data_IF_817275251167
#
_entry.id   IF_817275251167
#
_cell.length_a   1.000
_cell.length_b   1.000
_cell.length_c   1.000
_cell.angle_alpha   90.00
_cell.angle_beta   90.00
_cell.angle_gamma   90.00
#
_symmetry.space_group_name_H-M   'P 1'
#
loop_
_entity.id
_entity.type
_entity.pdbx_description
1 polymer ?
#
# COMPACT_ATOMS: atom_id res chain seq x y z
N UNK A 1 41.40 35.70 -8.37
CA UNK A 1 39.73 34.91 -8.64
C UNK A 1 39.90 34.12 -9.15
N UNK A 2 40.20 33.12 -8.80
CA UNK A 2 40.32 31.96 -9.79
C UNK A 2 40.06 30.93 -8.61
N UNK A 3 40.46 30.57 -7.60
CA UNK A 3 40.24 29.53 -6.54
C UNK A 3 38.87 29.34 -5.69
N UNK A 4 38.27 30.42 -5.52
CA UNK A 4 36.72 30.22 -5.14
C UNK A 4 35.88 29.85 -5.86
N UNK A 5 36.17 29.53 -7.30
CA UNK A 5 34.97 28.17 -7.97
C UNK A 5 35.34 26.90 -7.50
N UNK A 6 36.35 26.25 -7.22
CA UNK A 6 36.86 25.06 -6.78
C UNK A 6 36.28 24.81 -5.46
N UNK A 7 35.71 25.71 -4.46
CA UNK A 7 35.31 25.07 -3.54
C UNK A 7 33.70 25.10 -3.41
N UNK A 8 33.12 25.47 -3.93
CA UNK A 8 31.32 25.61 -4.32
C UNK A 8 31.32 23.84 -5.01
N UNK A 9 32.13 23.22 -5.78
CA UNK A 9 31.70 21.60 -6.03
C UNK A 9 31.48 20.50 -5.02
N UNK A 10 31.81 20.81 -3.59
CA UNK A 10 31.73 19.60 -2.55
C UNK A 10 30.40 20.22 -1.64
N UNK A 11 29.75 20.11 -1.71
CA UNK A 11 28.08 20.31 -0.84
C UNK A 11 27.20 19.82 -1.85
N UNK A 12 26.63 19.00 -2.60
CA UNK A 12 25.70 18.48 -2.94
C UNK A 12 25.76 16.85 -2.82
N UNK A 13 26.11 16.64 -1.74
CA UNK A 13 25.65 14.78 -1.14
C UNK A 13 24.46 14.74 -1.73
N UNK A 14 23.49 14.75 -2.30
CA UNK A 14 21.99 14.88 -2.36
C UNK A 14 22.17 13.15 -2.61
N UNK A 15 21.99 12.44 -0.97
CA UNK A 15 22.23 11.21 -0.44
C UNK A 15 20.59 10.59 -1.37
N UNK A 16 21.02 10.09 -2.50
CA UNK A 16 19.99 9.18 -3.34
C UNK A 16 20.03 7.64 -2.63
N UNK A 17 19.31 7.43 -0.95
CA UNK A 17 19.26 6.64 -0.47
C UNK A 17 17.64 5.90 -0.98
N UNK A 18 18.45 4.89 -2.19
CA UNK A 18 17.23 4.25 -2.21
C UNK A 18 18.07 3.03 -2.59
N UNK A 19 19.20 2.34 -1.98
CA UNK A 19 20.43 1.21 -1.51
C UNK A 19 19.56 0.29 -0.30
N UNK A 20 19.65 -1.17 -0.66
CA UNK A 20 19.26 -1.73 0.55
C UNK A 20 20.04 -1.86 1.67
N UNK A 21 19.51 -1.64 2.63
CA UNK A 21 20.32 -1.45 3.92
C UNK A 21 20.70 -3.42 4.43
N UNK A 22 21.28 -3.86 4.81
CA UNK A 22 22.14 -4.93 5.44
C UNK A 22 22.39 -4.75 6.93
N UNK A 23 21.37 -5.49 7.71
CA UNK A 23 21.54 -5.00 8.88
C UNK A 23 21.40 -6.58 10.21
N UNK A 24 22.94 -6.15 10.48
CA UNK A 24 23.16 -7.75 11.32
C UNK A 24 22.13 -7.91 12.49
N UNK A 25 21.28 -8.12 12.68
CA UNK A 25 20.72 -8.04 13.77
C UNK A 25 20.65 -9.89 15.10
N UNK A 26 21.08 -9.53 16.29
CA UNK A 26 21.57 -10.06 17.04
C UNK A 26 19.88 -10.29 18.11
N UNK A 27 19.58 -11.49 17.94
CA UNK A 27 18.42 -12.33 18.72
C UNK A 27 18.67 -12.71 19.61
N UNK A 28 18.30 -12.47 20.70
CA UNK A 28 18.08 -13.45 21.85
C UNK A 28 17.23 -14.46 22.17
N UNK A 29 15.80 -14.93 20.90
CA UNK A 29 15.31 -15.91 20.80
C UNK A 29 15.89 -17.30 19.98
N UNK A 30 16.93 -16.34 18.88
CA UNK A 30 17.60 -17.74 18.03
C UNK A 30 18.90 -17.86 18.65
N UNK A 31 19.57 -16.75 19.69
CA UNK A 31 20.38 -17.27 20.60
C UNK A 31 21.82 -17.08 18.89
N UNK A 32 21.50 -16.09 18.06
CA UNK A 32 22.48 -16.24 16.91
C UNK A 32 21.79 -14.46 16.34
N UNK A 33 22.63 -13.99 15.92
CA UNK A 33 22.57 -13.02 14.55
C UNK A 33 22.02 -13.59 13.71
N UNK A 34 21.10 -12.57 12.83
CA UNK A 34 20.64 -12.98 11.86
C UNK A 34 20.81 -12.06 10.80
N UNK A 35 20.76 -11.91 10.03
CA UNK A 35 21.19 -10.97 8.90
C UNK A 35 19.62 -10.90 7.65
N UNK A 36 19.30 -9.15 8.12
CA UNK A 36 18.12 -8.54 7.93
C UNK A 36 18.32 -7.51 6.66
N UNK A 37 17.61 -7.65 5.28
CA UNK A 37 17.95 -6.69 4.46
C UNK A 37 16.41 -5.73 4.52
N UNK A 38 16.87 -4.47 4.63
CA UNK A 38 15.61 -3.51 4.49
C UNK A 38 16.00 -2.77 3.43
N UNK A 39 14.31 -2.36 2.94
CA UNK A 39 14.39 -1.34 1.49
C UNK A 39 13.21 0.27 2.37
N UNK A 40 14.16 1.30 2.72
CA UNK A 40 13.13 2.42 2.56
C UNK A 40 12.52 3.05 1.67
N UNK A 41 11.46 3.49 2.04
CA UNK A 41 10.54 4.20 0.46
C UNK A 41 11.57 5.38 -0.16
N UNK A 42 11.22 5.39 -1.26
CA UNK A 42 11.97 6.57 -1.96
C UNK A 42 11.38 8.05 -1.55
N UNK A 43 12.39 9.24 -0.65
CA UNK A 43 12.30 10.18 0.11
C UNK A 43 11.86 9.40 1.16
N UNK A 44 12.13 8.83 1.80
CA UNK A 44 11.81 8.36 3.14
C UNK A 44 11.84 9.48 4.05
N UNK A 45 10.82 10.04 5.33
CA UNK A 45 11.05 11.25 5.64
C UNK A 45 10.77 10.27 7.26
N UNK A 46 11.64 10.48 8.01
CA UNK A 46 11.16 10.10 9.25
C UNK A 46 10.57 11.14 10.71
N UNK A 47 10.48 12.28 9.99
CA UNK A 47 9.40 12.85 10.45
C UNK A 47 7.96 13.00 10.04
N UNK A 48 7.92 12.08 9.02
CA UNK A 48 6.58 12.23 8.19
C UNK A 48 5.44 12.08 9.21
N UNK A 49 4.45 12.85 9.01
CA UNK A 49 3.18 12.57 9.96
C UNK A 49 2.21 11.45 9.62
N UNK A 50 2.50 11.00 8.45
CA UNK A 50 2.05 9.87 8.02
C UNK A 50 2.88 8.40 8.18
N UNK A 51 2.50 7.90 9.03
CA UNK A 51 3.42 6.28 8.98
C UNK A 51 3.44 5.30 7.83
N UNK A 52 4.58 4.49 7.52
CA UNK A 52 4.68 3.78 6.69
C UNK A 52 4.26 2.44 6.51
N UNK A 53 3.45 1.58 5.56
CA UNK A 53 3.30 -0.07 5.93
C UNK A 53 4.80 -0.64 6.04
N UNK A 54 4.48 -1.51 6.59
CA UNK A 54 5.64 -2.51 6.92
C UNK A 54 5.45 -4.04 6.34
N UNK A 55 6.57 -4.13 5.47
CA UNK A 55 6.21 -5.40 4.36
C UNK A 55 7.48 -6.37 4.88
N UNK A 56 7.15 -7.50 5.80
CA UNK A 56 7.98 -8.85 6.07
C UNK A 56 7.89 -9.63 5.04
N UNK A 57 9.12 -10.14 4.94
CA UNK A 57 9.40 -10.65 3.51
C UNK A 57 10.22 -12.22 4.17
N UNK A 58 9.67 -13.47 4.25
CA UNK A 58 10.49 -14.45 5.05
C UNK A 58 11.03 -14.72 3.71
N UNK A 59 11.88 -16.19 3.54
CA UNK A 59 13.39 -15.96 2.56
C UNK A 59 13.68 -15.07 2.18
N UNK A 60 14.30 -14.09 2.67
CA UNK A 60 14.39 -13.07 2.63
C UNK A 60 15.60 -12.49 1.25
N UNK A 61 16.75 -13.82 1.07
CA UNK A 61 17.49 -14.47 0.57
C UNK A 61 17.32 -14.49 -0.88
N UNK A 62 16.53 -14.97 -1.38
CA UNK A 62 15.98 -14.57 -2.97
C UNK A 62 14.17 -13.90 -3.17
N UNK A 63 13.56 -14.13 -1.69
CA UNK A 63 11.62 -13.50 -1.43
C UNK A 63 12.24 -11.72 -1.90
N UNK A 64 13.18 -10.87 -1.32
CA UNK A 64 13.57 -10.10 -1.10
C UNK A 64 12.80 -8.88 -2.20
N UNK A 65 13.98 -9.11 -2.70
CA UNK A 65 14.40 -8.21 -4.35
C UNK A 65 13.32 -8.01 -4.86
N UNK A 66 12.16 -9.79 -5.33
CA UNK A 66 11.37 -9.38 -6.40
C UNK A 66 10.52 -7.95 -5.49
N UNK A 67 10.20 -8.49 -4.26
CA UNK A 67 8.99 -7.36 -3.21
C UNK A 67 9.55 -5.87 -3.31
N UNK A 68 10.59 -5.89 -3.34
CA UNK A 68 11.32 -4.66 -2.72
C UNK A 68 11.15 -3.58 -4.21
N UNK A 69 11.67 -4.31 -4.82
CA UNK A 69 11.20 -3.77 -6.48
C UNK A 69 9.90 -3.60 -7.16
N UNK A 70 8.26 -4.48 -6.85
CA UNK A 70 7.67 -3.84 -7.14
C UNK A 70 6.58 -2.85 -6.13
N UNK A 71 7.07 -3.20 -4.76
CA UNK A 71 6.69 -2.00 -4.01
C UNK A 71 7.63 -0.98 -4.24
N UNK A 72 8.68 -0.46 -4.75
CA UNK A 72 9.15 0.95 -4.95
C UNK A 72 8.62 1.28 -6.63
N UNK A 73 8.25 0.62 -7.54
CA UNK A 73 7.75 0.50 -8.78
C UNK A 73 6.29 1.50 -8.79
N UNK A 74 5.55 0.30 -8.00
CA UNK A 74 3.84 0.43 -8.10
C UNK A 74 3.60 1.94 -6.99
N UNK A 75 4.56 2.27 -6.13
CA UNK A 75 4.36 3.71 -4.90
C UNK A 75 4.67 4.57 -5.68
N UNK A 76 5.94 4.46 -6.98
CA UNK A 76 6.31 5.45 -7.63
C UNK A 76 4.84 5.92 -8.48
N UNK A 77 4.56 5.22 -8.98
CA UNK A 77 3.45 5.99 -9.75
C UNK A 77 1.58 6.51 -8.95
N UNK A 78 2.08 6.15 -7.41
CA UNK A 78 1.07 6.38 -6.65
C UNK A 78 -0.33 5.72 -6.35
N UNK A 79 0.10 3.94 -7.16
CA UNK A 79 -0.91 3.41 -7.10
C UNK A 79 -0.48 2.34 -5.81
N UNK A 80 0.21 2.32 -5.25
CA UNK A 80 0.41 2.09 -2.93
C UNK A 80 0.81 2.63 -2.76
N UNK A 81 0.71 2.81 -1.64
CA UNK A 81 1.48 3.14 -0.30
C UNK A 81 2.76 3.13 -0.28
N UNK A 82 3.78 3.80 -0.17
CA UNK A 82 5.44 3.98 0.18
C UNK A 82 5.27 3.21 1.23
N UNK A 83 6.37 2.24 1.51
CA UNK A 83 6.45 1.14 2.38
C UNK A 83 7.58 0.42 3.17
N UNK A 84 7.90 0.28 3.94
CA UNK A 84 9.43 0.05 4.59
C UNK A 84 9.16 -1.86 4.31
N UNK A 85 10.10 -2.25 3.50
CA UNK A 85 10.20 -3.55 3.44
C UNK A 85 11.58 -4.05 4.28
N UNK A 86 11.11 -5.54 4.89
CA UNK A 86 12.07 -6.03 5.92
C UNK A 86 12.00 -7.90 5.18
N UNK A 87 13.61 -7.77 4.85
CA UNK A 87 13.61 -9.54 4.75
C UNK A 87 14.45 -10.09 5.44
N UNK A 88 14.33 -11.42 5.93
CA UNK A 88 14.74 -12.07 6.48
C UNK A 88 15.39 -13.30 6.12
N UNK A 89 16.96 -13.29 5.99
CA UNK A 89 17.69 -14.12 5.17
C UNK A 89 17.78 -15.40 6.02
N UNK A 90 17.41 -16.29 5.20
CA UNK A 90 16.78 -17.74 5.62
C UNK A 90 18.03 -18.75 5.50
N UNK A 91 19.20 -18.70 4.56
CA UNK A 91 19.77 -19.66 3.45
C UNK A 91 20.24 -21.23 4.14
N UNK A 92 20.54 -20.88 5.46
CA UNK A 92 21.30 -21.91 6.12
C UNK A 92 20.28 -22.77 7.58
N UNK A 93 19.18 -21.93 7.65
CA UNK A 93 18.48 -21.78 8.79
C UNK A 93 16.72 -22.51 8.21
N UNK A 94 16.78 -22.05 7.35
CA UNK A 94 15.46 -22.49 6.71
C UNK A 94 14.59 -23.48 7.36
N UNK A 95 14.90 -24.86 7.17
CA UNK A 95 14.53 -26.37 8.24
C UNK A 95 14.06 -25.49 9.58
N UNK A 96 14.80 -25.33 9.97
CA UNK A 96 14.88 -25.14 11.40
C UNK A 96 13.92 -24.21 12.15
N UNK A 97 14.49 -22.74 11.28
CA UNK A 97 13.26 -21.93 11.47
C UNK A 97 11.91 -22.02 11.05
N UNK A 98 11.77 -22.69 10.35
CA UNK A 98 10.34 -22.94 9.79
C UNK A 98 9.67 -24.36 10.23
N UNK A 99 10.45 -25.27 11.50
CA UNK A 99 10.01 -26.51 12.05
C UNK A 99 8.41 -26.21 12.61
N UNK A 100 8.03 -27.30 12.52
CA UNK A 100 6.86 -27.59 13.16
C UNK A 100 6.85 -28.90 13.78
N UNK A 101 6.13 -29.23 14.77
CA UNK A 101 5.88 -30.22 15.50
C UNK A 101 5.34 -31.36 14.71
N UNK A 102 5.45 -32.50 14.78
CA UNK A 102 4.65 -33.82 13.82
C UNK A 102 3.54 -33.91 14.30
N UNK A 103 3.64 -33.67 15.79
CA UNK A 103 2.22 -34.57 16.60
C UNK A 103 0.86 -33.31 16.47
N UNK A 104 0.66 -31.91 16.54
CA UNK A 104 0.46 -30.82 17.03
C UNK A 104 0.07 -30.32 15.56
N UNK A 105 1.61 -29.89 14.69
CA UNK A 105 1.60 -29.14 13.92
C UNK A 105 1.88 -27.80 14.06
N UNK A 106 2.29 -27.64 14.84
CA UNK A 106 2.63 -26.29 15.63
C UNK A 106 3.99 -25.84 15.99
N UNK A 107 4.94 -24.63 15.24
CA UNK A 107 6.08 -24.18 15.47
C UNK A 107 6.15 -24.80 16.77
N UNK A 108 7.44 -25.38 16.72
CA UNK A 108 8.37 -25.75 17.92
C UNK A 108 9.66 -25.98 18.02
N UNK A 109 10.14 -26.02 19.38
CA UNK A 109 11.84 -25.65 19.46
C UNK A 109 12.48 -24.46 18.40
N UNK A 110 13.10 -24.58 17.52
CA UNK A 110 13.70 -23.57 17.11
C UNK A 110 12.58 -22.78 16.34
N UNK A 111 11.53 -23.48 15.63
CA UNK A 111 10.70 -22.82 14.88
C UNK A 111 9.44 -21.96 15.55
N UNK A 112 9.20 -22.22 16.87
CA UNK A 112 8.65 -21.54 18.01
C UNK A 112 9.82 -20.35 18.39
N UNK A 113 11.07 -20.33 18.28
CA UNK A 113 11.89 -19.24 18.88
C UNK A 113 12.07 -18.66 17.56
N UNK A 114 12.12 -19.05 16.18
CA UNK A 114 11.71 -17.90 15.20
C UNK A 114 10.66 -17.22 14.94
N UNK A 115 9.46 -17.94 15.42
CA UNK A 115 8.01 -17.21 15.71
C UNK A 115 8.31 -16.39 16.58
N UNK A 116 8.56 -16.13 18.20
CA UNK A 116 8.89 -14.72 18.75
C UNK A 116 9.90 -14.09 18.05
N UNK A 117 11.13 -14.63 17.70
CA UNK A 117 12.26 -13.30 17.08
C UNK A 117 11.24 -12.92 16.21
N UNK A 118 10.18 -13.25 15.16
CA UNK A 118 9.64 -11.48 14.46
C UNK A 118 8.68 -11.37 14.91
N UNK A 119 7.82 -11.71 15.95
CA UNK A 119 7.04 -10.93 16.44
C UNK A 119 7.47 -10.18 17.78
N UNK A 120 8.16 -10.54 18.57
CA UNK A 120 8.67 -9.97 19.83
C UNK A 120 10.27 -9.24 19.34
N UNK A 121 10.64 -9.43 18.89
CA UNK A 121 12.26 -8.64 18.19
C UNK A 121 12.01 -7.77 16.83
N UNK A 122 12.35 -8.63 16.42
CA UNK A 122 12.43 -7.93 14.90
C UNK A 122 11.16 -6.56 14.56
N UNK A 123 10.02 -6.93 15.20
CA UNK A 123 8.98 -5.71 14.63
C UNK A 123 9.02 -4.67 15.54
N UNK A 124 9.29 -5.02 16.77
CA UNK A 124 10.07 -3.72 17.95
C UNK A 124 11.02 -3.09 17.77
N UNK A 125 11.97 -3.70 17.10
CA UNK A 125 13.34 -2.82 16.59
C UNK A 125 13.46 -2.14 15.38
N UNK A 126 12.50 -2.85 14.22
CA UNK A 126 12.07 -1.97 12.84
C UNK A 126 11.46 -0.59 13.22
N UNK A 127 10.33 -0.92 14.61
CA UNK A 127 9.23 0.12 14.79
C UNK A 127 10.37 1.01 16.13
N UNK A 128 11.28 0.77 16.47
CA UNK A 128 12.21 1.73 17.42
C UNK A 128 12.68 2.62 16.44
N UNK A 129 13.62 2.29 15.48
CA UNK A 129 13.91 2.72 14.54
C UNK A 129 13.39 3.57 13.23
N UNK A 130 12.52 3.47 12.66
CA UNK A 130 11.60 3.75 11.52
C UNK A 130 10.26 3.88 11.79
N UNK A 131 9.69 5.02 10.87
CA UNK A 131 8.10 5.50 11.19
C UNK A 131 6.78 4.48 10.56
N UNK A 132 7.04 3.14 11.16
CA UNK A 132 6.26 2.31 10.69
C UNK A 132 4.53 2.09 10.96
N UNK A 133 3.85 1.76 10.43
CA UNK A 133 2.60 1.93 10.74
C UNK A 133 2.04 0.27 11.02
N UNK A 134 0.30 0.14 11.68
CA UNK A 134 0.16 -0.82 11.95
C UNK A 134 -0.60 -2.03 11.05
N UNK A 135 -0.49 -1.47 10.08
CA UNK A 135 -0.75 -1.80 8.83
C UNK A 135 0.57 -2.83 8.27
N UNK A 136 0.58 -3.83 8.94
CA UNK A 136 2.14 -5.44 8.51
C UNK A 136 1.56 -6.24 7.32
N UNK A 137 2.36 -6.37 7.03
CA UNK A 137 2.39 -7.84 5.75
C UNK A 137 3.37 -8.43 5.79
N UNK A 138 2.76 -9.57 5.76
CA UNK A 138 3.61 -10.80 5.46
C UNK A 138 3.80 -11.73 4.50
N UNK A 139 4.81 -12.22 4.03
CA UNK A 139 4.88 -12.53 2.92
C UNK A 139 6.03 -14.11 3.02
N UNK A 140 5.36 -15.35 2.22
CA UNK A 140 6.52 -16.41 1.99
C UNK A 140 6.43 -17.32 0.87
N UNK A 141 7.31 -18.16 0.30
CA UNK A 141 7.14 -18.89 -0.61
C UNK A 141 7.11 -20.73 -0.05
N UNK A 142 6.82 -21.53 -0.36
CA UNK A 142 6.91 -22.66 0.09
C UNK A 142 6.23 -22.97 1.42
N UNK A 143 7.08 -23.66 1.96
CA UNK A 143 7.44 -23.74 3.44
C UNK A 143 7.16 -22.67 4.49
N UNK A 144 7.77 -21.72 4.41
CA UNK A 144 7.40 -20.36 4.85
C UNK A 144 6.28 -19.39 4.80
N UNK A 145 5.74 -19.87 3.14
CA UNK A 145 4.24 -19.60 3.30
C UNK A 145 3.17 -20.12 4.21
N UNK A 146 3.52 -21.51 4.36
CA UNK A 146 2.76 -22.49 5.29
C UNK A 146 2.63 -21.71 6.71
N UNK A 147 4.23 -21.26 7.34
CA UNK A 147 5.03 -20.87 7.79
C UNK A 147 4.08 -19.48 8.76
N UNK A 148 3.93 -18.68 7.87
CA UNK A 148 3.10 -17.00 8.37
C UNK A 148 1.75 -17.70 8.29
N UNK A 149 1.06 -18.24 8.29
CA UNK A 149 -0.27 -18.61 9.00
C UNK A 149 -0.47 -18.43 10.23
N UNK A 150 0.79 -19.14 10.87
CA UNK A 150 0.55 -19.39 12.59
C UNK A 150 0.27 -17.70 13.24
N UNK A 151 0.84 -16.76 12.58
CA UNK A 151 0.39 -15.75 13.49
C UNK A 151 -1.02 -15.34 13.17
N UNK A 152 -1.54 -15.37 12.77
CA UNK A 152 -3.07 -15.45 12.44
C UNK A 152 -4.02 -16.27 13.04
N UNK A 153 -3.37 -16.98 13.90
CA UNK A 153 -4.02 -17.85 15.05
C UNK A 153 -3.69 -16.88 16.39
N UNK A 154 -3.48 -15.90 16.50
CA UNK A 154 -3.02 -15.35 17.17
C UNK A 154 -4.11 -15.03 18.07
N UNK A 155 -4.81 -14.45 19.32
CA UNK A 155 -5.68 -13.59 19.84
C UNK A 155 -6.14 -12.03 19.33
N UNK A 156 -4.75 -11.68 18.67
CA UNK A 156 -4.62 -10.26 18.00
C UNK A 156 -3.64 -10.07 17.17
N UNK A 157 -3.98 -10.78 15.84
CA UNK A 157 -2.95 -11.31 15.07
C UNK A 157 -2.00 -9.46 14.67
N UNK A 158 -0.62 -9.72 14.63
CA UNK A 158 0.23 -8.59 14.47
C UNK A 158 0.07 -8.02 12.80
N UNK A 159 -0.33 -9.31 12.08
CA UNK A 159 -0.22 -8.52 10.52
C UNK A 159 -1.49 -8.88 9.76
N UNK A 160 -1.84 -7.71 9.19
CA UNK A 160 -3.24 -7.79 8.15
C UNK A 160 -3.23 -7.93 7.08
N UNK A 161 -2.34 -8.37 6.21
CA UNK A 161 -2.33 -9.01 5.01
C UNK A 161 -1.22 -10.63 4.91
N UNK A 162 -1.35 -11.48 4.90
CA UNK A 162 -0.87 -12.84 4.55
C UNK A 162 -0.77 -12.96 2.88
N UNK A 163 0.15 -13.43 2.75
CA UNK A 163 0.80 -13.17 1.24
C UNK A 163 1.56 -15.06 1.12
N UNK A 164 0.86 -15.66 0.23
CA UNK A 164 1.30 -17.08 0.28
C UNK A 164 1.56 -17.80 -1.33
N UNK A 165 2.45 -17.90 -1.04
CA UNK A 165 3.13 -18.65 -2.76
C UNK A 165 3.27 -19.89 -2.55
N UNK A 166 2.69 -20.49 -3.26
CA UNK A 166 2.99 -21.95 -2.98
C UNK A 166 3.30 -22.64 -1.98
N UNK A 167 2.36 -22.54 -0.82
CA UNK A 167 2.55 -23.18 0.02
C UNK A 167 2.26 -24.16 0.74
N UNK A 168 3.39 -25.01 1.01
CA UNK A 168 3.60 -26.71 1.84
C UNK A 168 2.46 -26.51 3.01
N UNK A 169 1.35 -26.59 2.99
CA UNK A 169 0.40 -26.40 4.19
C UNK A 169 0.65 -27.83 5.14
N UNK A 170 1.13 -27.34 6.20
CA UNK A 170 0.93 -28.39 6.92
C UNK A 170 -0.37 -29.24 7.61
N UNK A 171 -0.03 -30.46 7.98
CA UNK A 171 -1.17 -31.18 8.49
C UNK A 171 -2.26 -30.40 9.31
N UNK A 172 -3.49 -30.26 8.81
CA UNK A 172 -5.01 -29.06 9.63
C UNK A 172 -4.92 -27.77 9.48
N UNK A 173 -3.50 -27.60 8.71
CA UNK A 173 -3.48 -25.97 8.73
C UNK A 173 -4.82 -25.66 7.85
N UNK A 174 -4.87 -26.30 6.55
CA UNK A 174 -6.34 -26.15 5.71
C UNK A 174 -7.73 -25.76 6.93
N UNK A 175 -8.17 -26.97 7.87
CA UNK A 175 -9.48 -26.59 8.37
C UNK A 175 -9.17 -25.06 9.74
N UNK A 176 -7.72 -25.18 10.00
CA UNK A 176 -7.14 -24.01 11.44
C UNK A 176 -7.82 -22.70 10.87
N UNK A 177 -7.24 -22.50 9.29
CA UNK A 177 -7.42 -21.60 8.40
C UNK A 177 -8.61 -21.00 8.46
N UNK A 178 -9.77 -21.70 7.87
CA UNK A 178 -10.75 -21.84 7.79
C UNK A 178 -11.43 -21.37 8.55
N UNK A 179 -11.35 -22.30 10.13
CA UNK A 179 -12.19 -21.79 11.12
C UNK A 179 -11.81 -20.62 11.83
N UNK A 180 -10.27 -20.00 11.86
CA UNK A 180 -9.82 -18.96 11.68
C UNK A 180 -10.83 -17.63 11.15
N UNK A 181 -10.13 -17.81 10.37
CA UNK A 181 -10.94 -16.90 9.35
C UNK A 181 -12.66 -16.74 9.20
N UNK A 182 -12.98 -17.54 9.70
CA UNK A 182 -14.73 -17.32 10.19
C UNK A 182 -14.90 -16.46 11.01
N UNK A 183 -13.86 -16.40 12.30
CA UNK A 183 -14.00 -16.00 13.38
C UNK A 183 -13.61 -14.81 13.37
N UNK A 184 -12.64 -14.40 12.61
CA UNK A 184 -11.92 -12.75 12.85
C UNK A 184 -12.78 -11.94 12.75
N UNK A 185 -12.45 -10.72 13.33
CA UNK A 185 -13.33 -9.47 13.50
C UNK A 185 -12.67 -8.04 12.91
N UNK A 186 -11.51 -8.48 12.53
CA UNK A 186 -10.48 -7.39 11.63
C UNK A 186 -10.43 -7.69 10.08
N UNK A 187 -10.13 -6.29 9.43
CA UNK A 187 -9.84 -6.61 8.19
C UNK A 187 -8.49 -7.17 8.07
N UNK A 188 -8.69 -8.41 7.54
CA UNK A 188 -7.75 -9.59 7.20
C UNK A 188 -7.34 -9.93 5.14
N UNK A 189 -6.68 -9.64 5.20
CA UNK A 189 -6.44 -10.11 3.43
C UNK A 189 -5.36 -10.92 3.77
N UNK A 190 -5.73 -12.08 2.34
CA UNK A 190 -5.63 -13.73 2.35
C UNK A 190 -5.10 -13.90 1.38
N UNK A 191 -3.94 -13.88 0.72
CA UNK A 191 -3.69 -14.52 -0.88
C UNK A 191 -3.08 -15.75 -0.81
N UNK A 192 -3.75 -16.81 -1.64
CA UNK A 192 -3.13 -17.77 -1.91
C UNK A 192 -2.91 -17.87 -3.25
N UNK A 193 -1.69 -18.68 -4.07
CA UNK A 193 -1.28 -18.69 -5.17
C UNK A 193 -0.74 -20.15 -5.41
N UNK A 194 -0.80 -20.60 -6.47
CA UNK A 194 -0.04 -21.42 -7.29
C UNK A 194 -0.13 -21.74 -8.74
N UNK A 195 0.10 -22.74 -9.29
CA UNK A 195 -0.03 -22.72 -11.05
C UNK A 195 0.15 -24.03 -11.76
N UNK A 196 -0.32 -24.18 -12.98
CA UNK A 196 -0.31 -25.01 -13.63
C UNK A 196 0.45 -25.98 -13.50
N UNK A 197 2.21 -25.97 -13.56
CA UNK A 197 3.30 -26.55 -13.20
C UNK A 197 3.66 -26.95 -12.25
N UNK A 198 3.17 -25.90 -10.81
CA UNK A 198 3.78 -26.24 -9.71
C UNK A 198 3.89 -27.80 -9.20
N UNK A 199 4.43 -28.09 -8.29
CA UNK A 199 4.61 -29.36 -7.74
C UNK A 199 3.27 -29.87 -7.22
N UNK A 200 3.14 -30.85 -7.80
CA UNK A 200 1.79 -31.72 -7.68
C UNK A 200 0.93 -31.49 -6.29
N UNK A 201 1.89 -32.21 -5.61
CA UNK A 201 1.03 -32.58 -3.82
C UNK A 201 0.51 -31.38 -3.45
N UNK A 202 1.77 -30.03 -3.38
CA UNK A 202 1.36 -29.03 -3.55
C UNK A 202 0.25 -28.33 -3.91
N UNK A 203 0.07 -28.43 -4.93
CA UNK A 203 -1.13 -27.84 -5.38
C UNK A 203 -2.80 -28.51 -5.45
N UNK A 204 -2.56 -29.87 -5.23
CA UNK A 204 -3.75 -30.24 -5.14
C UNK A 204 -4.34 -29.53 -3.49
N UNK A 205 -2.89 -30.23 -2.68
CA UNK A 205 -3.47 -29.34 -1.51
C UNK A 205 -3.85 -28.20 -1.42
N UNK A 206 -3.16 -27.33 -1.91
CA UNK A 206 -3.56 -25.72 -2.31
C UNK A 206 -5.10 -25.52 -2.95
N UNK A 207 -5.61 -26.36 -4.36
CA UNK A 207 -6.60 -26.10 -4.38
C UNK A 207 -7.99 -26.56 -3.83
N UNK A 208 -7.53 -27.94 -3.09
CA UNK A 208 -8.29 -28.08 -1.96
C UNK A 208 -8.55 -26.73 -0.75
N UNK A 209 -7.37 -26.09 -0.12
CA UNK A 209 -7.59 -25.52 0.70
C UNK A 209 -8.22 -24.01 0.19
N UNK A 210 -8.55 -23.56 -1.33
CA UNK A 210 -9.04 -22.72 -2.15
C UNK A 210 -10.41 -23.47 -1.93
N UNK A 211 -11.25 -23.99 -2.36
CA UNK A 211 -12.59 -24.88 -2.15
C UNK A 211 -12.96 -24.68 -0.87
N UNK A 212 -11.95 -25.16 -0.10
CA UNK A 212 -12.99 -25.03 1.76
C UNK A 212 -13.02 -23.14 2.23
N UNK A 213 -12.19 -22.24 1.27
CA UNK A 213 -12.33 -20.57 1.85
C UNK A 213 -13.35 -20.27 0.88
N UNK A 214 -13.42 -20.90 0.08
CA UNK A 214 -14.33 -20.11 -1.26
C UNK A 214 -15.84 -20.12 -0.87
N UNK A 215 -16.40 -20.68 0.42
CA UNK A 215 -17.84 -20.51 0.82
C UNK A 215 -17.65 -19.43 1.81
N UNK A 216 -16.46 -19.12 2.45
CA UNK A 216 -16.38 -18.05 3.20
C UNK A 216 -17.47 -16.31 3.58
N UNK A 217 -18.33 -16.51 4.26
CA UNK A 217 -18.87 -15.49 3.81
C UNK A 217 -18.79 -13.96 4.83
N UNK A 218 -17.73 -14.40 5.99
CA UNK A 218 -16.78 -12.82 6.75
C UNK A 218 -16.52 -11.85 5.94
N UNK A 219 -17.52 -10.75 6.07
CA UNK A 219 -17.05 -9.65 5.71
C UNK A 219 -15.78 -9.06 5.58
N UNK A 220 -15.03 -9.19 6.65
CA UNK A 220 -13.65 -8.63 7.56
C UNK A 220 -12.74 -9.21 6.26
N UNK A 221 -13.37 -10.68 5.66
CA UNK A 221 -11.39 -11.34 5.27
C UNK A 221 -12.12 -10.82 3.48
N UNK A 222 -10.94 -10.46 2.96
CA UNK A 222 -10.40 -10.35 1.50
C UNK A 222 -9.59 -11.31 1.59
N UNK A 223 -10.26 -12.36 0.71
CA UNK A 223 -10.01 -13.25 0.08
C UNK A 223 -9.52 -13.80 -1.03
N UNK A 224 -8.08 -13.57 -1.57
CA UNK A 224 -7.74 -14.04 -2.71
C UNK A 224 -7.31 -15.21 -3.43
N UNK A 225 -7.53 -15.52 -4.66
CA UNK A 225 -6.70 -16.75 -4.95
C UNK A 225 -6.56 -16.74 -6.89
N UNK A 226 -5.13 -17.15 -6.86
CA UNK A 226 -4.60 -17.35 -7.97
C UNK A 226 -4.12 -19.06 -7.99
N UNK A 227 -4.38 -19.55 -9.64
CA UNK A 227 -4.04 -20.58 -10.20
C UNK A 227 -3.30 -20.12 -11.66
N UNK A 228 -2.31 -19.62 -11.89
CA UNK A 228 -1.09 -19.17 -12.68
C UNK A 228 -1.34 -20.46 -13.82
N UNK A 229 -1.28 -19.78 -14.83
CA UNK A 229 -1.12 -21.07 -15.98
C UNK A 229 -0.08 -20.36 -16.81
N UNK A 230 0.89 -21.76 -17.13
CA UNK A 230 2.28 -21.40 -17.93
C UNK A 230 3.29 -20.91 -16.93
N UNK A 231 3.04 -21.08 -15.60
CA UNK A 231 3.76 -20.80 -14.33
C UNK A 231 4.48 -22.40 -13.64
N UNK A 232 5.68 -21.95 -12.78
CA UNK A 232 5.88 -23.08 -12.05
C UNK A 232 5.86 -22.61 -10.44
N UNK A 233 6.55 -23.73 -9.75
CA UNK A 233 6.89 -23.07 -8.69
C UNK A 233 7.15 -22.00 -8.03
N UNK A 234 8.48 -21.76 -9.21
CA UNK A 234 8.99 -20.74 -8.78
C UNK A 234 8.78 -19.09 -9.67
N UNK A 235 8.87 -19.48 -10.67
CA UNK A 235 8.02 -18.19 -11.55
C UNK A 235 6.69 -17.89 -11.44
N UNK A 236 5.65 -18.39 -10.36
CA UNK A 236 4.37 -17.93 -9.95
C UNK A 236 4.55 -16.89 -8.84
N UNK A 237 5.40 -16.44 -8.13
CA UNK A 237 6.25 -15.46 -7.19
C UNK A 237 6.27 -14.14 -8.01
N UNK A 238 7.24 -14.27 -9.27
CA UNK A 238 7.13 -13.09 -10.59
C UNK A 238 5.65 -12.51 -10.64
N UNK A 239 4.91 -13.34 -11.44
CA UNK A 239 3.64 -13.19 -11.32
C UNK A 239 2.55 -12.41 -10.16
N UNK A 240 2.32 -13.12 -9.02
CA UNK A 240 1.58 -13.13 -8.05
C UNK A 240 1.81 -11.54 -7.27
N UNK A 241 3.02 -11.03 -7.12
CA UNK A 241 3.17 -10.16 -6.12
C UNK A 241 2.76 -8.83 -6.68
N UNK A 242 2.80 -8.16 -8.22
CA UNK A 242 2.00 -7.08 -8.04
C UNK A 242 0.63 -7.39 -8.10
N UNK A 243 0.13 -8.65 -8.94
CA UNK A 243 -1.15 -9.05 -8.47
C UNK A 243 -1.90 -8.70 -7.21
N UNK A 244 -0.87 -9.46 -6.13
CA UNK A 244 -1.75 -9.44 -4.58
C UNK A 244 -1.59 -8.15 -4.17
N UNK A 245 -0.72 -6.89 -4.54
CA UNK A 245 -0.41 -6.10 -4.01
C UNK A 245 -1.17 -4.90 -4.58
N UNK A 246 -1.89 -5.20 -6.10
CA UNK A 246 -2.43 -4.50 -6.19
C UNK A 246 -4.26 -4.34 -5.72
N UNK A 247 -4.25 -6.21 -5.14
CA UNK A 247 -5.67 -6.52 -4.71
C UNK A 247 -5.53 -5.67 -3.43
N UNK A 248 -4.29 -5.75 -2.12
CA UNK A 248 -4.50 -4.87 -1.14
C UNK A 248 -4.32 -3.81 -1.12
N UNK A 249 -4.05 -3.38 -2.05
CA UNK A 249 -3.93 -1.89 -1.90
C UNK A 249 -5.03 -0.91 -2.96
N UNK A 250 -5.99 -2.06 -3.62
CA UNK A 250 -7.12 -1.60 -4.52
C UNK A 250 -7.93 -0.06 -4.03
N UNK A 251 -7.78 -0.32 -2.55
CA UNK A 251 -8.67 1.19 -2.48
C UNK A 251 -7.57 2.29 -2.45
N UNK A 252 -6.42 2.32 -2.11
CA UNK A 252 -5.69 3.23 -2.28
C UNK A 252 -5.73 3.99 -3.36
N UNK A 253 -6.06 3.40 -4.70
CA UNK A 253 -5.36 3.72 -6.09
C UNK A 253 -6.10 4.83 -6.12
N UNK A 254 -6.03 5.86 -7.33
CA UNK A 254 -6.53 7.22 -7.58
C UNK A 254 -7.79 6.11 -8.78
N UNK A 255 -8.87 7.36 -8.54
CA UNK A 255 -9.88 7.10 -8.74
C UNK A 255 -10.24 7.25 -10.31
N UNK A 256 -10.15 6.03 -11.06
CA UNK A 256 -10.61 5.61 -12.14
C UNK A 256 -11.38 5.84 -12.78
N UNK A 257 -11.66 5.40 -14.42
CA UNK A 257 -13.02 5.69 -15.29
C UNK A 257 -14.36 5.26 -14.81
N UNK A 258 -13.76 3.85 -14.32
CA UNK A 258 -15.01 2.58 -14.05
C UNK A 258 -15.41 3.13 -12.53
N UNK A 259 -14.27 3.41 -11.15
CA UNK A 259 -14.67 3.87 -10.09
C UNK A 259 -15.98 4.70 -10.72
N UNK A 260 -15.21 5.71 -11.19
CA UNK A 260 -15.57 6.88 -11.33
C UNK A 260 -17.18 7.25 -12.04
N UNK A 261 -17.33 6.30 -13.24
CA UNK A 261 -18.80 5.77 -14.14
C UNK A 261 -19.31 5.22 -12.75
N UNK A 262 -18.98 3.96 -12.31
CA UNK A 262 -19.70 3.66 -11.20
C UNK A 262 -20.39 3.43 -9.84
N UNK A 263 -19.15 4.08 -9.40
CA UNK A 263 -19.62 4.72 -8.20
C UNK A 263 -19.66 5.91 -7.65
N UNK A 264 -18.57 6.84 -8.05
CA UNK A 264 -18.98 8.56 -7.42
C UNK A 264 -20.15 8.78 -8.39
N UNK A 265 -20.36 8.80 -9.79
CA UNK A 265 -21.50 9.56 -10.53
C UNK A 265 -22.31 8.72 -9.37
N UNK A 266 -22.80 7.35 -9.35
CA UNK A 266 -23.98 6.60 -8.51
C UNK A 266 -24.51 6.98 -7.31
N UNK A 267 -23.35 7.35 -6.87
CA UNK A 267 -23.11 7.91 -4.97
C UNK A 267 -24.21 8.74 -4.52
N UNK A 268 -25.26 8.56 -4.22
CA UNK A 268 -26.74 9.41 -3.47
C UNK A 268 -26.08 10.68 -2.68
N UNK A 269 -24.81 10.49 -1.70
CA UNK A 269 -24.43 11.47 -1.02
C UNK A 269 -23.76 13.04 -1.80
N UNK A 270 -23.46 12.35 -3.12
CA UNK A 270 -22.65 13.57 -4.17
C UNK A 270 -21.37 13.31 -4.52
N UNK A 271 -20.34 13.26 -4.74
CA UNK A 271 -19.21 13.43 -5.50
C UNK A 271 -18.17 14.11 -4.17
N UNK A 272 -18.76 14.76 -3.77
CA UNK A 272 -17.59 15.47 -2.72
C UNK A 272 -17.78 14.27 -1.40
N UNK A 273 -18.83 14.11 -1.08
CA UNK A 273 -19.09 13.27 -0.20
C UNK A 273 -18.36 11.68 -0.45
N UNK A 274 -18.47 11.01 -1.67
CA UNK A 274 -17.64 10.17 -2.22
C UNK A 274 -16.50 10.20 -2.12
N UNK A 275 -15.60 11.30 -2.29
CA UNK A 275 -14.23 11.58 -1.81
C UNK A 275 -13.90 11.19 -0.73
N UNK A 276 -14.75 12.06 0.14
CA UNK A 276 -14.02 12.14 1.92
C UNK A 276 -14.64 10.39 2.42
N UNK A 277 -15.54 9.76 1.88
CA UNK A 277 -15.85 8.51 2.27
C UNK A 277 -14.90 7.75 1.39
N UNK A 278 -14.32 7.75 0.51
CA UNK A 278 -13.05 6.75 0.19
C UNK A 278 -11.60 6.86 0.99
N UNK A 279 -11.18 8.50 0.88
CA UNK A 279 -10.32 8.85 1.86
C UNK A 279 -10.53 8.41 3.72
N UNK A 280 -11.57 8.43 4.09
CA UNK A 280 -11.98 7.95 5.83
C UNK A 280 -11.64 6.41 5.65
N UNK A 281 -12.29 5.73 4.32
CA UNK A 281 -11.96 4.18 3.95
C UNK A 281 -10.77 3.65 3.99
N UNK A 282 -9.83 4.15 3.45
CA UNK A 282 -8.06 4.33 3.78
C UNK A 282 -7.97 4.73 5.15
N UNK A 283 -7.54 5.39 5.53
CA UNK A 283 -7.43 5.32 6.65
C UNK A 283 -8.04 4.57 7.78
N UNK A 284 -9.04 3.96 7.76
CA UNK A 284 -9.79 2.79 8.16
C UNK A 284 -9.33 1.23 8.24
N UNK A 285 -9.03 1.00 6.70
CA UNK A 285 -8.74 0.05 6.39
C UNK A 285 -7.06 0.04 6.56
N UNK A 286 -6.00 0.86 5.99
CA UNK A 286 -4.85 0.99 5.93
C UNK A 286 -4.16 1.25 7.51
N UNK A 287 -5.21 2.10 8.29
CA UNK A 287 -4.72 2.39 9.41
C UNK A 287 -3.28 3.84 9.71
N UNK A 288 -3.49 4.72 7.88
CA UNK A 288 -3.02 5.82 7.31
C UNK A 288 -3.49 6.66 6.56
N UNK A 289 -3.27 8.31 6.74
CA UNK A 289 -3.94 9.32 6.16
C UNK A 289 -3.29 9.41 4.26
N UNK A 290 -4.09 8.95 3.72
CA UNK A 290 -3.68 9.75 2.28
C UNK A 290 -3.65 11.01 1.74
N UNK A 291 -2.78 11.28 1.57
CA UNK A 291 -2.54 12.93 1.01
C UNK A 291 -3.88 12.95 -0.49
N UNK A 292 -4.92 13.60 -0.26
CA UNK A 292 -5.65 13.88 -1.33
C UNK A 292 -4.93 13.97 -3.00
N UNK A 293 -4.78 13.67 -4.04
CA UNK A 293 -4.06 13.27 -5.76
C UNK A 293 -5.32 14.32 -6.18
N UNK A 294 -4.46 15.02 -7.27
CA UNK A 294 -5.08 16.26 -7.99
C UNK A 294 -6.43 15.54 -8.87
N UNK A 295 -6.03 13.92 -9.55
CA UNK A 295 -7.02 13.38 -10.59
C UNK A 295 -8.29 12.86 -9.83
N UNK A 296 -7.96 12.67 -8.20
CA UNK A 296 -9.53 12.28 -7.45
C UNK A 296 -10.37 13.65 -7.41
N UNK A 297 -10.02 15.27 -7.19
CA UNK A 297 -9.91 16.08 -7.44
C UNK A 297 -10.92 16.31 -8.62
N UNK A 298 -10.11 16.01 -9.33
CA UNK A 298 -10.44 16.52 -11.02
C UNK A 298 -11.77 15.79 -11.39
N UNK A 299 -12.14 14.53 -10.62
CA UNK A 299 -12.84 13.29 -10.57
C UNK A 299 -14.17 14.65 -10.24
N UNK A 300 -13.71 14.64 -8.81
CA UNK A 300 -15.16 15.24 -8.37
C UNK A 300 -15.83 16.67 -8.90
N UNK A 301 -14.68 17.20 -9.57
CA UNK A 301 -15.10 18.65 -10.44
C UNK A 301 -16.36 18.09 -11.83
N UNK A 302 -15.87 16.83 -12.77
CA UNK A 302 -16.42 16.56 -13.73
C UNK A 302 -17.73 16.27 -13.16
N UNK A 303 -17.36 15.05 -12.26
CA UNK A 303 -19.18 14.98 -11.99
C UNK A 303 -19.97 15.54 -11.04
N UNK A 304 -19.44 16.83 -10.35
CA UNK A 304 -20.59 17.94 -9.63
C UNK A 304 -20.86 18.70 -10.92
N UNK A 305 -20.53 19.04 -11.53
CA UNK A 305 -20.19 19.76 -13.08
C UNK A 305 -21.96 18.54 -13.37
N UNK A 306 -21.64 17.46 -13.88
CA UNK A 306 -22.70 16.73 -14.66
C UNK A 306 -24.13 16.95 -13.53
N UNK A 307 -23.73 16.71 -12.22
CA UNK A 307 -24.83 16.85 -11.28
C UNK A 307 -25.34 18.38 -10.59
N UNK A 308 -25.09 19.41 -11.39
CA UNK A 308 -24.81 20.62 -10.53
C UNK A 308 -25.07 20.85 -9.43
N UNK A 309 -23.73 20.29 -8.83
CA UNK A 309 -23.99 20.15 -7.52
C UNK A 309 -22.80 21.18 -6.65
N UNK A 310 -22.90 22.04 -6.50
CA UNK A 310 -22.84 23.95 -6.28
C UNK A 310 -22.11 23.14 -4.65
N UNK A 311 -22.45 22.70 -3.81
CA UNK A 311 -22.07 22.24 -2.57
C UNK A 311 -20.77 21.36 -2.72
N UNK A 312 -20.16 20.48 -3.74
CA UNK A 312 -19.16 19.42 -3.92
C UNK A 312 -17.90 20.69 -4.49
N UNK A 313 -18.62 21.84 -5.62
CA UNK A 313 -17.87 23.28 -6.30
C UNK A 313 -17.38 23.80 -4.23
N UNK A 314 -17.75 24.21 -3.88
CA UNK A 314 -17.78 24.82 -2.55
C UNK A 314 -16.58 24.21 -1.57
N UNK A 315 -17.03 22.76 -1.08
CA UNK A 315 -15.90 21.77 -0.46
C UNK A 315 -14.88 21.58 -0.96
N UNK A 316 -15.09 21.33 -2.20
CA UNK A 316 -13.83 20.82 -3.47
C UNK A 316 -13.00 22.18 -2.75
N UNK A 317 -13.57 23.51 -3.21
CA UNK A 317 -12.58 24.98 -2.71
C UNK A 317 -11.75 25.13 -1.72
N UNK A 318 -12.63 24.95 -0.42
CA UNK A 318 -11.97 24.43 0.75
C UNK A 318 -10.64 23.59 1.10
N UNK A 319 -10.90 21.98 0.59
CA UNK A 319 -10.20 21.10 0.49
C UNK A 319 -9.00 21.61 -0.50
N UNK A 320 -8.91 22.21 -1.67
CA UNK A 320 -7.74 22.63 -2.09
C UNK A 320 -7.11 23.31 -1.66
N UNK A 321 -7.65 24.68 -0.67
CA UNK A 321 -6.61 25.35 -0.49
C UNK A 321 -6.27 25.07 0.99
N UNK A 322 -7.03 24.09 1.83
CA UNK A 322 -5.53 23.56 2.54
C UNK A 322 -4.46 22.68 2.25
N UNK A 323 -4.76 21.70 1.48
CA UNK A 323 -3.67 20.70 0.90
C UNK A 323 -2.85 21.42 0.09
N UNK A 324 -3.38 22.13 -0.70
CA UNK A 324 -2.30 22.80 -2.05
C UNK A 324 -2.56 24.29 -1.70
N UNK A 325 -1.97 25.36 -0.69
CA UNK A 325 -2.02 26.61 -0.46
C UNK A 325 -1.20 27.09 -1.17
N UNK A 326 0.02 27.04 -2.17
CA UNK A 326 0.75 27.64 -2.74
C UNK A 326 0.56 27.01 -4.40
N UNK A 327 -0.07 26.18 -4.58
CA UNK A 327 -0.44 25.51 -6.10
C UNK A 327 -1.49 26.73 -6.46
N UNK A 328 -1.59 26.58 -7.89
CA UNK A 328 -2.87 27.27 -8.75
C UNK A 328 -3.65 26.38 -8.90
N UNK A 329 -4.22 24.99 -8.27
CA UNK A 329 -5.11 24.81 -8.45
C UNK A 329 -6.01 24.55 -7.19
N UNK A 330 -5.34 25.45 -6.59
CA UNK A 330 -6.20 26.24 -5.16
C UNK A 330 -6.91 26.81 -5.81
N UNK A 331 -6.80 28.23 -6.58
CA UNK A 331 -7.22 29.41 -6.81
C UNK A 331 -8.20 29.11 -8.13
N UNK A 332 -7.34 27.95 -8.96
CA UNK A 332 -8.39 27.52 -9.78
C UNK A 332 -9.95 26.79 -9.34
N UNK A 333 -9.97 25.72 -8.48
CA UNK A 333 -10.95 25.25 -8.01
C UNK A 333 -11.99 26.61 -7.12
N UNK A 334 -11.03 27.44 -6.38
CA UNK A 334 -12.13 28.59 -5.74
C UNK A 334 -12.52 29.48 -6.97
N UNK A 335 -11.95 29.97 -7.86
CA UNK A 335 -12.57 30.31 -8.89
C UNK A 335 -13.79 29.81 -9.63
N UNK A 336 -13.41 28.36 -9.88
CA UNK A 336 -14.60 27.21 -10.42
C UNK A 336 -15.86 27.83 -9.72
N UNK A 337 -15.77 27.48 -8.50
CA UNK A 337 -16.85 27.40 -7.52
C UNK A 337 -17.49 28.83 -7.50
N UNK A 338 -17.00 29.42 -7.55
CA UNK A 338 -17.89 31.32 -7.83
C UNK A 338 -17.93 30.97 -8.87
N UNK A 339 -17.34 30.37 -10.02
CA UNK A 339 -18.24 30.32 -11.66
C UNK A 339 -19.73 29.88 -11.39
N UNK A 340 -19.64 28.94 -10.86
CA UNK A 340 -20.82 28.01 -10.56
C UNK A 340 -22.14 28.97 -9.47
N UNK A 341 -21.20 29.28 -8.93
CA UNK A 341 -22.03 31.00 -7.90
C UNK A 341 -23.00 31.82 -8.75
N UNK A 342 -22.77 31.99 -10.13
CA UNK A 342 -22.35 33.22 -10.89
C UNK A 342 -21.95 34.58 -10.35
N UNK A 343 -21.13 34.54 -9.91
CA UNK A 343 -20.28 35.26 -9.21
C UNK A 343 -18.89 35.76 -10.15
N UNK A 344 -18.93 36.03 -11.24
CA UNK A 344 -17.98 36.18 -12.05
C UNK A 344 -16.68 37.30 -11.64
N UNK A 345 -16.97 38.27 -10.86
CA UNK A 345 -16.30 39.32 -10.00
C UNK A 345 -15.23 38.26 -8.80
N UNK A 346 -15.92 37.70 -8.61
CA UNK A 346 -14.94 37.10 -7.68
C UNK A 346 -13.83 35.76 -8.32
N UNK A 347 -14.68 34.51 -8.88
CA UNK A 347 -14.21 34.00 -9.96
C UNK A 347 -13.06 34.84 -10.44
N UNK A 348 -13.07 35.83 -11.60
CA UNK A 348 -11.96 36.51 -11.70
C UNK A 348 -10.71 37.33 -11.17
N UNK A 349 -11.36 37.56 -9.82
CA UNK A 349 -10.15 37.72 -8.73
C UNK A 349 -9.28 36.76 -8.20
N UNK A 350 -9.86 35.47 -8.47
CA UNK A 350 -9.34 34.16 -7.40
C UNK A 350 -7.99 33.66 -8.92
N UNK A 351 -8.58 33.79 -9.88
CA UNK A 351 -7.94 33.08 -11.16
C UNK A 351 -6.55 34.06 -11.59
N UNK A 352 -6.82 35.40 -11.82
CA UNK A 352 -5.48 36.45 -11.37
C UNK A 352 -5.14 36.30 -9.90
N UNK A 353 -5.67 36.24 -9.18
CA UNK A 353 -4.41 35.79 -7.73
C UNK A 353 -3.31 34.16 -7.87
N UNK A 354 -4.21 33.45 -8.55
CA UNK A 354 -3.74 32.27 -8.92
C UNK A 354 -2.84 31.92 -9.95
N UNK A 355 -2.21 33.29 -10.82
CA UNK A 355 -1.02 33.35 -12.03
C UNK A 355 0.16 33.34 -10.75
N UNK A 356 0.45 33.87 -9.59
CA UNK A 356 1.29 34.21 -8.83
C UNK A 356 1.91 32.51 -8.16
N UNK A 357 0.82 31.61 -8.24
CA UNK A 357 1.54 30.53 -7.19
C UNK A 357 1.73 29.48 -7.89
N UNK A 358 2.46 28.55 -7.64
CA UNK A 358 3.26 27.21 -8.15
C UNK A 358 1.95 26.36 -9.25
N UNK A 359 2.52 25.98 -10.91
CA UNK A 359 2.00 25.16 -11.34
C UNK A 359 1.54 23.87 -10.42
N UNK A 360 0.52 22.96 -11.14
CA UNK A 360 0.03 21.84 -10.29
C UNK A 360 0.39 21.04 -11.61
N UNK A 361 0.00 19.52 -11.19
CA UNK A 361 -0.14 18.71 -12.81
C UNK A 361 -1.24 18.63 -13.52
N UNK A 362 -2.29 19.26 -13.10
CA UNK A 362 -3.51 19.70 -14.04
C UNK A 362 -3.97 21.19 -14.49
N UNK A 363 -2.97 21.96 -13.39
CA UNK A 363 -3.77 23.48 -13.49
C UNK A 363 -1.93 24.05 -13.57
N UNK A 364 -1.96 25.34 -15.07
CA UNK A 364 -0.96 25.94 -15.57
C UNK A 364 -1.51 27.28 -15.40
N UNK A 365 -0.23 28.36 -15.54
CA UNK A 365 -0.33 29.49 -15.84
C UNK A 365 -1.98 29.43 -17.43
N UNK A 366 -1.91 28.88 -18.31
CA UNK A 366 -2.59 29.05 -20.13
C UNK A 366 -3.53 28.83 -19.10
N UNK A 367 -3.81 27.25 -18.52
CA UNK A 367 -5.60 26.93 -18.02
C UNK A 367 -6.08 28.58 -17.37
N UNK A 368 -5.27 28.75 -16.33
CA UNK A 368 -5.69 30.55 -15.36
C UNK A 368 -6.52 31.81 -16.70
N UNK A 369 -5.22 31.77 -17.35
CA UNK A 369 -5.64 32.58 -18.08
C UNK A 369 -6.64 32.55 -19.48
N UNK A 370 -6.99 31.06 -19.54
CA UNK A 370 -8.03 31.01 -20.54
C UNK A 370 -9.05 31.31 -20.05
N UNK A 371 -9.32 30.91 -18.80
CA UNK A 371 -11.04 31.19 -17.82
C UNK A 371 -10.69 32.69 -17.44
N UNK A 372 -9.73 33.80 -17.36
CA UNK A 372 -9.73 35.21 -17.12
C UNK A 372 -10.21 35.59 -18.42
N UNK A 373 -9.74 35.25 -19.36
CA UNK A 373 -9.91 35.55 -20.48
C UNK A 373 -11.22 35.77 -21.17
N UNK A 374 -12.27 33.97 -20.96
CA UNK A 374 -13.57 33.74 -21.14
C UNK A 374 -14.09 34.91 -19.63
N UNK A 375 -14.31 34.90 -18.95
CA UNK A 375 -15.04 35.87 -17.93
C UNK A 375 -14.56 37.05 -18.49
N UNK A 376 -13.83 37.68 -19.11
CA UNK A 376 -13.77 39.26 -19.71
C UNK A 376 -14.56 39.29 -20.76
N UNK A 377 -14.85 38.08 -21.51
CA UNK A 377 -15.14 38.37 -23.04
C UNK A 377 -16.27 38.48 -22.99
N UNK A 378 -17.04 37.74 -22.22
CA UNK A 378 -18.68 37.49 -21.72
C UNK A 378 -19.01 39.32 -20.80
N UNK A 379 -18.10 39.52 -20.35
CA UNK A 379 -18.83 41.11 -20.04
C UNK A 379 -18.33 42.31 -20.83
#
# INVERSE_FOLDING_TARGET
MKNLALLLLFILTISMDAQVIYEPFYSSKLDQTREIKIQLPRNYNPEAKNKYPLVIVLDGDYLFEPFAGNLDYQAYWGEIPKSIVVGINQVNTRDTDLFYDSEIYFPAHEGASFFEFIGMELIPFIESKYNVSDFRIVAGHDASANFINYYMFKDNPIFKAYILFSPDLAPEMTTRVRERLTTLNTDTFYYVATSDNDISQLKDKILTHNSQLAGLSNPKIHYRFDNFTEADHYSLVGLGIPRVLNAIFALYKPINKQEYTTQMLTYEGGPFKYLEKKYNDIKLIYGFEKKVVENDMKAVVAAAAIKTDLEAFKELSKLARKEFPESMISAYYTGLYYEQENNSKKALQYYQSGLLLKPSEYVDKDVLLDKIYTIKGEN
#
